data_IF_993038936334
#
_entry.id   IF_993038936334
#
_cell.length_a   1.000
_cell.length_b   1.000
_cell.length_c   1.000
_cell.angle_alpha   90.00
_cell.angle_beta   90.00
_cell.angle_gamma   90.00
#
_symmetry.space_group_name_H-M   'P 1'
#
loop_
_entity.id
_entity.type
_entity.pdbx_description
1 polymer ?
#
# COMPACT_ATOMS: atom_id res chain seq x y z
N UNK A 1 16.28 -5.68 7.22
CA UNK A 1 15.16 -5.09 8.65
C UNK A 1 13.78 -3.78 7.51
N UNK A 2 12.87 -4.15 8.55
CA UNK A 2 12.00 -3.44 8.27
C UNK A 2 11.92 -2.04 8.64
N UNK A 3 11.21 -1.25 7.94
CA UNK A 3 10.84 0.35 8.25
C UNK A 3 9.79 0.13 9.35
N UNK A 4 10.13 1.60 9.99
CA UNK A 4 8.79 1.60 11.28
C UNK A 4 7.55 1.69 11.04
N UNK A 5 7.58 2.36 10.08
CA UNK A 5 6.07 2.34 9.37
C UNK A 5 5.98 1.43 8.62
N UNK A 6 6.31 0.68 8.00
CA UNK A 6 6.16 -0.53 7.66
C UNK A 6 5.84 -1.31 8.26
N UNK A 7 6.16 -1.94 9.50
CA UNK A 7 5.93 -2.09 10.84
C UNK A 7 4.76 -2.16 11.00
N UNK A 8 4.74 -0.63 11.66
CA UNK A 8 3.38 -0.48 11.86
C UNK A 8 1.89 -0.39 11.24
N UNK A 9 2.10 -0.49 9.72
CA UNK A 9 0.72 -0.96 8.64
C UNK A 9 0.60 -2.06 8.88
N UNK A 10 1.71 -3.50 9.06
CA UNK A 10 1.18 -4.99 9.13
C UNK A 10 0.83 -5.03 10.02
N UNK A 11 0.72 -4.51 11.54
CA UNK A 11 0.58 -4.61 12.75
C UNK A 11 -0.81 -3.87 12.97
N UNK A 12 -1.10 -3.01 12.29
CA UNK A 12 -2.33 -2.27 11.88
C UNK A 12 -3.42 -3.42 11.09
N UNK A 13 -2.74 -3.40 10.28
CA UNK A 13 -3.47 -4.64 9.06
C UNK A 13 -3.67 -5.96 9.95
N UNK A 14 -2.81 -6.60 10.68
CA UNK A 14 -3.15 -7.66 11.00
C UNK A 14 -3.83 -7.72 12.29
N UNK A 15 -3.87 -6.72 13.39
CA UNK A 15 -5.01 -6.30 14.01
C UNK A 15 -6.51 -7.68 14.31
N UNK A 16 -6.01 -8.55 15.19
CA UNK A 16 -6.77 -9.55 15.34
C UNK A 16 -8.55 -9.08 15.95
N UNK A 17 -8.55 -7.95 16.65
CA UNK A 17 -10.05 -7.40 16.98
C UNK A 17 -10.40 -6.44 15.38
N UNK A 18 -11.29 -7.03 14.75
CA UNK A 18 -11.88 -5.92 13.79
C UNK A 18 -12.46 -4.47 13.76
N UNK A 19 -12.71 -4.47 14.91
CA UNK A 19 -13.31 -3.09 14.93
C UNK A 19 -11.57 -2.09 15.40
N UNK A 20 -10.79 -2.77 15.72
CA UNK A 20 -9.51 -1.83 15.66
C UNK A 20 -8.36 -2.37 14.95
N UNK A 21 -9.20 -3.42 13.58
CA UNK A 21 -8.12 -3.13 12.81
C UNK A 21 -7.96 -1.79 11.98
N UNK A 22 -6.87 -1.69 11.55
CA UNK A 22 -6.76 -0.48 10.25
C UNK A 22 -7.41 -0.86 9.17
N UNK A 23 -8.05 -0.10 8.66
CA UNK A 23 -9.30 -0.06 7.62
C UNK A 23 -10.60 -0.58 8.16
N UNK A 24 -10.71 -0.57 9.18
CA UNK A 24 -11.91 -1.47 9.70
C UNK A 24 -13.46 -0.19 9.17
N UNK A 25 -13.08 0.76 9.32
CA UNK A 25 -13.93 2.10 9.53
C UNK A 25 -13.81 2.38 7.78
N UNK A 26 -12.74 2.55 7.18
CA UNK A 26 -12.81 3.56 6.18
C UNK A 26 -11.44 3.03 5.50
N UNK A 27 -10.98 3.00 3.84
CA UNK A 27 -9.98 3.10 3.00
C UNK A 27 -9.10 4.09 3.78
N UNK A 28 -9.92 5.24 3.86
CA UNK A 28 -9.10 6.40 4.27
C UNK A 28 -8.29 6.05 5.61
N UNK A 29 -8.11 5.32 6.49
CA UNK A 29 -7.37 4.94 7.63
C UNK A 29 -6.11 4.59 7.35
N UNK A 30 -6.02 3.37 6.11
CA UNK A 30 -4.86 2.87 5.37
C UNK A 30 -4.04 3.92 4.83
N UNK A 31 -5.02 4.77 3.66
CA UNK A 31 -4.16 5.58 2.79
C UNK A 31 -3.74 7.04 3.33
N UNK A 32 -4.03 7.16 4.64
CA UNK A 32 -3.69 8.23 5.61
C UNK A 32 -1.80 7.64 6.52
N UNK A 33 -2.05 6.37 6.56
CA UNK A 33 -1.19 5.88 7.15
C UNK A 33 0.81 6.41 6.75
N UNK A 34 1.64 6.53 7.70
CA UNK A 34 2.86 7.01 7.62
C UNK A 34 3.60 6.10 6.81
N UNK A 35 3.20 4.79 6.25
CA UNK A 35 3.84 4.19 5.18
C UNK A 35 3.40 5.09 3.86
N UNK A 36 2.24 5.13 3.79
CA UNK A 36 2.16 6.05 2.29
C UNK A 36 2.24 7.49 2.24
N UNK A 37 2.87 8.39 3.16
CA UNK A 37 2.95 9.43 3.09
C UNK A 37 3.55 10.37 1.60
N UNK A 38 4.35 9.46 1.35
CA UNK A 38 4.86 9.93 -0.42
C UNK A 38 3.51 9.88 -1.52
N UNK A 39 2.68 9.29 -1.52
CA UNK A 39 1.69 8.50 -2.31
C UNK A 39 0.42 9.82 -2.16
N UNK A 40 0.39 10.29 -3.39
CA UNK A 40 -0.63 11.24 -3.71
C UNK A 40 -1.42 10.44 -4.61
N UNK A 41 -2.58 10.48 -3.76
CA UNK A 41 -3.85 9.29 -4.17
C UNK A 41 -4.68 9.59 -5.20
N UNK A 42 -4.77 10.77 -5.39
CA UNK A 42 -5.54 11.16 -6.47
C UNK A 42 -4.88 11.55 -7.97
N UNK A 43 -3.73 11.35 -8.16
CA UNK A 43 -2.69 11.18 -9.14
C UNK A 43 -2.52 9.69 -9.49
N UNK A 44 -3.00 9.14 -8.25
CA UNK A 44 -2.56 7.39 -8.08
C UNK A 44 -4.28 6.82 -9.03
N UNK A 45 -5.13 7.39 -8.71
CA UNK A 45 -6.41 7.22 -9.43
C UNK A 45 -6.41 7.22 -10.23
N UNK A 46 -5.15 8.17 -10.98
CA UNK A 46 -5.93 8.80 -12.41
C UNK A 46 -4.84 8.10 -13.34
N UNK A 47 -3.86 7.28 -12.63
CA UNK A 47 -3.18 6.52 -13.26
C UNK A 47 -1.55 7.74 -13.67
N UNK A 48 -1.80 8.70 -13.11
CA UNK A 48 -0.50 9.71 -13.37
C UNK A 48 0.99 9.76 -12.84
N UNK A 49 0.67 8.30 -11.65
CA UNK A 49 1.70 8.17 -11.26
C UNK A 49 2.86 6.85 -12.18
N UNK A 50 4.23 7.15 -12.05
CA UNK A 50 4.93 6.18 -12.95
C UNK A 50 5.03 4.74 -11.88
N UNK A 51 4.94 4.24 -12.51
CA UNK A 51 5.01 2.24 -12.08
C UNK A 51 6.44 2.60 -11.43
N UNK A 52 6.99 2.08 -10.36
CA UNK A 52 8.59 1.82 -10.27
C UNK A 52 9.62 0.52 -10.94
N UNK A 53 8.01 -0.21 -11.13
CA UNK A 53 8.32 -1.66 -12.16
C UNK A 53 7.72 -1.53 -13.46
N UNK A 54 8.50 -1.44 -14.74
CA UNK A 54 8.06 -1.49 -15.83
C UNK A 54 8.33 -2.92 -16.56
N UNK A 55 7.87 -3.96 -16.65
CA UNK A 55 8.25 -5.33 -16.81
C UNK A 55 8.60 -5.13 -18.12
N UNK A 56 9.88 -5.80 -18.81
CA UNK A 56 10.04 -6.13 -19.94
C UNK A 56 8.84 -7.13 -20.57
N UNK A 57 8.87 -7.12 -22.19
CA UNK A 57 8.31 -8.17 -23.10
C UNK A 57 8.92 -8.64 -23.09
N UNK A 58 9.70 -9.20 -23.12
CA UNK A 58 10.73 -10.35 -23.40
C UNK A 58 10.31 -11.96 -22.38
N UNK A 59 9.94 -11.13 -20.81
CA UNK A 59 10.03 -12.18 -19.75
C UNK A 59 8.58 -12.45 -20.01
N UNK A 60 8.34 -13.35 -20.76
CA UNK A 60 7.66 -14.60 -21.02
C UNK A 60 7.81 -15.61 -20.95
N UNK A 61 7.99 -15.51 -18.85
CA UNK A 61 8.00 -17.19 -18.53
C UNK A 61 6.40 -17.73 -19.15
N UNK A 62 5.99 -18.38 -20.00
CA UNK A 62 5.40 -19.08 -20.50
C UNK A 62 5.18 -20.21 -19.28
N UNK A 63 3.80 -20.51 -19.06
CA UNK A 63 3.42 -21.37 -18.80
C UNK A 63 3.75 -22.16 -16.87
#
# INVERSE_FOLDING_TARGET
>A
FCSKAAWSLVRGLLTRDPHHRLGSKSSNDVKGHEFFWMIDWDSLDKRELVSPFKPSTLDVKAA
#
